data_IF_985865167369
#
_entry.id   IF_985865167369
#
_cell.length_a   1.000
_cell.length_b   1.000
_cell.length_c   1.000
_cell.angle_alpha   90.00
_cell.angle_beta   90.00
_cell.angle_gamma   90.00
#
_symmetry.space_group_name_H-M   'P 1'
#
loop_
_entity.id
_entity.type
_entity.pdbx_description
1 polymer ?
#
# COMPACT_ATOMS: atom_id res chain seq x y z
N UNK A 1 19.14 1.16 0.83
CA UNK A 1 19.08 2.22 -0.82
C UNK A 1 19.40 3.35 -0.84
N UNK A 2 19.27 4.47 -0.14
CA UNK A 2 19.95 5.64 -0.57
C UNK A 2 21.44 5.45 -0.44
N UNK A 3 22.00 4.78 0.58
CA UNK A 3 23.34 4.48 0.98
C UNK A 3 23.88 3.69 -0.42
N UNK A 4 23.79 2.38 -0.79
CA UNK A 4 23.95 2.02 -1.87
C UNK A 4 24.24 2.77 -3.14
N UNK A 5 23.16 3.38 -3.67
CA UNK A 5 22.97 3.97 -4.62
C UNK A 5 24.06 4.81 -4.29
N UNK A 6 24.59 5.56 -3.23
CA UNK A 6 25.24 7.09 -3.12
C UNK A 6 26.77 6.16 -3.30
N UNK A 7 26.87 5.13 -3.02
CA UNK A 7 28.11 4.48 -2.94
C UNK A 7 28.64 4.12 -4.77
N UNK A 8 27.64 3.86 -5.02
CA UNK A 8 27.50 3.24 -6.89
C UNK A 8 27.72 4.58 -7.76
N UNK A 9 27.52 5.43 -7.01
CA UNK A 9 27.74 6.93 -8.02
C UNK A 9 28.68 7.97 -7.42
N UNK A 10 29.69 7.30 -6.58
CA UNK A 10 30.59 7.98 -5.85
C UNK A 10 31.58 8.73 -7.02
N UNK A 11 32.11 7.71 -7.74
CA UNK A 11 33.16 8.73 -8.56
C UNK A 11 32.79 8.54 -10.25
N UNK A 12 31.56 9.24 -10.05
CA UNK A 12 30.70 9.81 -11.48
C UNK A 12 31.74 11.24 -11.84
N UNK A 13 31.84 11.53 -13.04
CA UNK A 13 32.22 12.42 -13.56
C UNK A 13 31.37 13.63 -12.57
N UNK A 14 32.01 15.03 -12.06
CA UNK A 14 31.24 16.07 -11.14
C UNK A 14 30.55 16.97 -12.38
N UNK A 15 30.43 17.12 -13.66
CA UNK A 15 29.78 17.62 -15.00
C UNK A 15 28.29 17.07 -14.46
N UNK A 16 28.77 16.03 -14.82
CA UNK A 16 27.22 15.16 -14.80
C UNK A 16 26.00 15.74 -13.60
N UNK A 17 24.91 16.07 -14.10
CA UNK A 17 23.99 16.57 -12.77
C UNK A 17 22.87 15.22 -12.77
N UNK A 18 22.61 14.73 -11.47
CA UNK A 18 21.70 13.23 -11.29
C UNK A 18 20.97 13.42 -10.98
N UNK A 19 19.52 13.39 -11.28
CA UNK A 19 18.55 13.22 -10.89
C UNK A 19 17.66 12.34 -10.63
N UNK A 20 15.96 12.28 -9.80
CA UNK A 20 15.29 11.17 -9.53
C UNK A 20 13.85 11.37 -10.36
N UNK A 21 13.57 10.71 -10.18
CA UNK A 21 11.88 10.56 -10.41
C UNK A 21 10.65 9.86 -9.67
N UNK A 22 10.96 9.96 -8.19
CA UNK A 22 10.51 9.58 -6.95
C UNK A 22 8.49 10.07 -7.32
N UNK A 23 8.12 8.97 -7.59
CA UNK A 23 6.62 9.33 -7.25
C UNK A 23 5.96 8.65 -5.80
N UNK A 24 5.91 7.44 -5.72
CA UNK A 24 5.57 7.04 -4.57
C UNK A 24 6.26 7.35 -3.50
N UNK A 25 7.58 7.43 -3.31
CA UNK A 25 8.01 8.10 -2.44
C UNK A 25 7.17 9.18 -1.23
N UNK A 26 6.95 10.26 -2.45
CA UNK A 26 6.92 11.38 -1.88
C UNK A 26 5.09 11.34 -1.29
N UNK A 27 3.78 10.55 -2.36
CA UNK A 27 2.37 10.64 -1.98
C UNK A 27 2.60 9.56 -0.89
N UNK A 28 3.00 8.38 -0.60
CA UNK A 28 2.34 7.03 -0.32
C UNK A 28 1.33 7.36 0.55
N UNK A 29 2.13 7.78 1.80
CA UNK A 29 2.29 8.60 3.47
C UNK A 29 1.14 9.52 3.25
N UNK A 30 1.30 10.28 2.70
CA UNK A 30 0.33 11.56 2.83
C UNK A 30 -1.43 11.43 2.91
N UNK A 31 -1.35 10.05 2.32
CA UNK A 31 -3.22 10.09 2.01
C UNK A 31 -3.51 8.72 2.99
N UNK A 32 -4.50 8.86 3.71
CA UNK A 32 -5.23 7.73 4.53
C UNK A 32 -6.88 7.51 3.79
N UNK A 33 -6.90 6.52 3.41
CA UNK A 33 -8.30 5.57 2.94
C UNK A 33 -9.02 5.43 4.03
N UNK A 34 -10.02 5.84 4.02
CA UNK A 34 -11.45 5.74 4.82
C UNK A 34 -12.86 5.10 3.94
N UNK A 35 -12.93 3.52 4.47
CA UNK A 35 -13.94 3.19 3.56
C UNK A 35 -14.97 1.64 4.46
N UNK A 36 -16.36 2.61 4.27
CA UNK A 36 -17.77 2.19 5.05
C UNK A 36 -18.01 0.55 4.71
N UNK A 37 -18.59 0.03 5.83
CA UNK A 37 -18.27 -0.81 5.82
C UNK A 37 -19.82 -1.33 4.97
N UNK A 38 -20.05 -1.71 4.07
CA UNK A 38 -21.77 -1.85 3.80
C UNK A 38 -22.25 -3.23 4.30
N UNK A 39 -21.51 -4.03 4.13
CA UNK A 39 -21.81 -5.52 4.65
C UNK A 39 -21.22 -6.33 5.83
N UNK A 40 -21.87 -7.35 6.86
CA UNK A 40 -21.50 -8.19 7.03
C UNK A 40 -21.88 -10.12 6.92
N UNK A 41 -20.54 -10.90 6.81
CA UNK A 41 -21.12 -11.87 6.70
C UNK A 41 -20.04 -12.89 7.87
N UNK A 42 -20.63 -13.36 8.64
CA UNK A 42 -20.52 -15.01 9.46
C UNK A 42 -20.12 -16.22 8.60
N UNK A 43 -18.91 -16.63 8.66
CA UNK A 43 -18.95 -17.84 8.12
C UNK A 43 -18.36 -18.93 9.41
N UNK A 44 -19.12 -20.21 9.66
CA UNK A 44 -18.88 -20.91 10.49
C UNK A 44 -17.89 -21.89 9.52
N UNK A 45 -16.50 -22.23 10.17
CA UNK A 45 -15.46 -22.99 9.53
C UNK A 45 -15.16 -24.24 11.04
N UNK A 46 -14.15 -25.57 10.56
CA UNK A 46 -14.06 -26.18 11.62
C UNK A 46 -13.11 -25.17 12.86
N UNK A 47 -12.50 -24.56 12.36
CA UNK A 47 -11.57 -23.55 12.87
C UNK A 47 -12.45 -22.59 13.83
N UNK A 48 -13.79 -22.29 13.65
CA UNK A 48 -14.29 -21.19 14.52
C UNK A 48 -15.06 -20.54 13.67
N UNK A 49 -15.55 -19.12 13.91
CA UNK A 49 -16.52 -18.08 13.01
C UNK A 49 -15.38 -17.46 12.30
N UNK A 50 -15.10 -17.51 11.14
CA UNK A 50 -14.75 -16.24 10.55
C UNK A 50 -15.42 -15.27 9.94
N UNK A 51 -15.04 -14.17 10.32
CA UNK A 51 -16.04 -12.94 10.34
C UNK A 51 -15.49 -12.16 8.83
N UNK A 52 -16.27 -11.78 7.81
CA UNK A 52 -16.48 -11.77 6.46
C UNK A 52 -16.90 -9.59 6.53
N UNK A 53 -16.02 -8.99 6.04
CA UNK A 53 -16.42 -7.36 5.50
C UNK A 53 -16.61 -7.00 4.56
N UNK A 54 -17.43 -6.50 3.42
CA UNK A 54 -17.78 -5.98 2.32
C UNK A 54 -18.09 -4.42 2.71
N UNK A 55 -16.96 -3.93 1.93
CA UNK A 55 -16.90 -2.11 2.31
C UNK A 55 -17.38 -1.56 0.82
N UNK A 56 -17.49 -0.20 0.66
CA UNK A 56 -17.69 0.17 -0.65
C UNK A 56 -16.60 0.65 -1.84
N UNK A 57 -14.95 0.15 -1.37
CA UNK A 57 -14.50 0.28 -2.49
C UNK A 57 -14.07 -1.31 -2.67
N UNK A 58 -12.63 -1.36 -3.46
CA UNK A 58 -12.25 -2.50 -3.98
C UNK A 58 -10.93 -2.98 -4.56
N UNK A 59 -10.42 -4.01 -5.35
CA UNK A 59 -9.64 -4.12 -6.18
C UNK A 59 -9.71 -3.20 -7.61
N UNK A 60 -10.73 -2.89 -8.05
CA UNK A 60 -10.98 -1.56 -9.32
C UNK A 60 -10.95 -0.43 -8.76
N UNK A 61 -10.50 0.00 -7.42
CA UNK A 61 -10.44 1.54 -6.43
C UNK A 61 -8.97 1.31 -6.23
N UNK A 62 -9.09 1.82 -5.09
CA UNK A 62 -8.12 2.13 -4.17
C UNK A 62 -7.39 0.74 -3.63
N UNK A 63 -7.58 -0.54 -3.95
CA UNK A 63 -7.10 -1.66 -4.03
C UNK A 63 -6.50 -2.62 -5.22
N UNK A 64 -6.16 -1.53 -6.20
CA UNK A 64 -5.37 -2.47 -7.60
C UNK A 64 -3.99 -2.88 -7.18
N UNK A 65 -3.66 -2.42 -6.09
CA UNK A 65 -1.91 -3.03 -6.01
C UNK A 65 -2.42 -5.01 -5.51
N UNK A 66 -3.60 -4.91 -4.44
CA UNK A 66 -3.88 -5.92 -4.13
C UNK A 66 -3.91 -7.29 -5.43
N UNK A 67 -4.95 -6.84 -6.47
CA UNK A 67 -4.84 -7.64 -7.63
C UNK A 67 -3.77 -8.06 -8.39
N UNK A 68 -3.11 -6.86 -8.13
CA UNK A 68 -1.79 -6.76 -8.98
C UNK A 68 -0.68 -7.62 -7.90
N UNK A 69 -1.02 -8.41 -6.85
CA UNK A 69 -0.34 -8.94 -6.15
C UNK A 69 1.53 -7.84 -5.58
N UNK A 70 1.20 -6.56 -5.69
CA UNK A 70 1.47 -5.68 -5.58
C UNK A 70 2.35 -5.38 -3.82
N UNK A 71 0.99 -5.50 -3.29
CA UNK A 71 1.05 -4.81 -2.00
C UNK A 71 -0.75 -5.34 -0.97
N UNK A 72 -0.07 -5.69 -0.06
CA UNK A 72 -2.07 -5.77 1.08
C UNK A 72 -2.15 -4.72 1.54
N UNK A 73 -3.13 -4.12 1.72
CA UNK A 73 -3.64 -3.03 2.89
C UNK A 73 -4.38 -3.76 3.59
N UNK A 74 -4.15 -3.82 4.83
CA UNK A 74 -4.77 -4.20 5.88
C UNK A 74 -5.67 -3.32 6.62
N UNK A 75 -6.88 -3.51 6.72
CA UNK A 75 -7.86 -2.14 7.70
C UNK A 75 -7.57 -1.95 9.11
N UNK A 76 -7.61 -0.88 9.28
CA UNK A 76 -7.71 -0.66 10.45
C UNK A 76 -9.00 0.33 11.51
N UNK A 77 -9.74 -0.12 12.26
CA UNK A 77 -10.84 0.49 13.18
C UNK A 77 -11.23 1.98 13.33
N UNK A 78 -11.00 2.98 12.72
CA UNK A 78 -11.06 4.07 12.47
C UNK A 78 -11.73 4.98 13.94
N UNK A 79 -12.82 4.04 14.82
CA UNK A 79 -12.75 4.06 15.89
C UNK A 79 -12.43 3.09 17.08
N UNK A 80 -11.59 3.01 18.15
CA UNK A 80 -10.81 2.32 19.01
C UNK A 80 -11.85 2.73 20.47
#
# INVERSE_FOLDING_TARGET
VAESVNAAIEDIDPSIQVISEPGRYYVDSAFTLAALVQGKKLIKTEDGVKHVYYINDGTYGAFIEEMLDIRQKLPTPLFQ
#
